data_IF_360421950734
#
_entry.id   IF_360421950734
#
_cell.length_a   1.000
_cell.length_b   1.000
_cell.length_c   1.000
_cell.angle_alpha   90.00
_cell.angle_beta   90.00
_cell.angle_gamma   90.00
#
_symmetry.space_group_name_H-M   'P 1'
#
loop_
_entity.id
_entity.type
_entity.pdbx_description
1 polymer ?
#
# COMPACT_ATOMS: atom_id res chain seq x y z
N UNK A 1 -17.94 6.92 11.18
CA UNK A 1 -16.32 7.13 11.87
C UNK A 1 -15.36 7.09 10.71
N UNK A 2 -14.35 8.26 10.27
CA UNK A 2 -13.32 8.37 10.15
C UNK A 2 -11.99 7.91 10.59
N UNK A 3 -11.65 6.89 10.52
CA UNK A 3 -10.17 7.08 10.89
C UNK A 3 -9.19 7.67 10.06
N UNK A 4 -8.18 8.74 10.81
CA UNK A 4 -7.19 9.40 9.91
C UNK A 4 -5.65 8.56 10.11
N UNK A 5 -5.30 8.44 9.52
CA UNK A 5 -3.56 7.91 9.26
C UNK A 5 -3.07 8.45 10.67
N UNK A 6 -2.24 7.40 11.71
CA UNK A 6 -1.95 7.99 12.84
C UNK A 6 -0.45 8.29 12.18
N UNK A 7 0.45 9.68 13.25
CA UNK A 7 1.33 10.16 12.69
C UNK A 7 1.74 10.74 14.24
N UNK A 8 2.59 10.48 14.82
CA UNK A 8 3.81 10.88 15.77
C UNK A 8 4.12 12.19 15.15
N UNK A 9 3.84 13.41 16.11
CA UNK A 9 4.38 14.67 15.83
C UNK A 9 4.94 15.31 17.27
N UNK A 10 5.95 16.01 16.65
CA UNK A 10 7.19 16.67 17.73
C UNK A 10 6.57 17.56 18.12
N UNK A 11 6.18 18.28 19.62
CA UNK A 11 5.95 19.41 19.90
C UNK A 11 6.65 20.53 19.81
N UNK A 12 8.27 20.30 19.40
CA UNK A 12 9.30 21.34 19.12
C UNK A 12 9.20 22.02 17.63
N UNK A 13 9.43 21.16 16.70
CA UNK A 13 10.36 21.34 15.45
C UNK A 13 8.87 21.29 14.62
N UNK A 14 7.44 21.06 15.58
CA UNK A 14 6.21 20.28 14.56
C UNK A 14 6.06 19.57 13.52
N UNK A 15 7.33 19.11 13.53
CA UNK A 15 7.61 17.64 12.23
C UNK A 15 6.74 16.80 12.55
N UNK A 16 6.09 15.34 11.55
CA UNK A 16 5.46 14.66 11.71
C UNK A 16 5.85 13.22 10.99
N UNK A 17 6.22 12.16 11.58
CA UNK A 17 6.54 10.81 10.67
C UNK A 17 5.70 9.63 11.32
N UNK A 18 5.24 8.75 11.02
CA UNK A 18 5.06 7.33 10.38
C UNK A 18 5.83 6.04 11.40
N UNK A 19 5.12 5.50 11.98
CA UNK A 19 5.97 4.26 12.33
C UNK A 19 7.15 3.74 11.54
N UNK A 20 8.18 3.30 11.44
CA UNK A 20 9.01 2.85 10.69
C UNK A 20 8.91 1.18 11.09
N UNK A 21 8.72 0.25 9.68
CA UNK A 21 8.83 -0.74 10.01
C UNK A 21 9.27 -0.85 8.25
N UNK A 22 10.07 -2.52 8.20
CA UNK A 22 10.30 -3.10 6.85
C UNK A 22 8.86 -3.79 6.14
N UNK A 23 7.85 -3.40 6.66
CA UNK A 23 6.54 -4.35 6.31
C UNK A 23 5.81 -2.57 5.12
N UNK A 24 6.22 -1.71 5.49
CA UNK A 24 5.80 -0.64 4.86
C UNK A 24 6.61 0.78 4.25
N UNK A 25 6.64 1.16 3.16
CA UNK A 25 7.19 2.37 3.05
C UNK A 25 6.96 3.21 3.75
N UNK A 26 8.12 4.26 3.91
CA UNK A 26 7.37 5.41 4.88
C UNK A 26 6.41 6.40 4.27
N UNK A 27 5.31 6.62 4.78
CA UNK A 27 4.45 6.99 3.86
C UNK A 27 3.19 6.45 3.47
N UNK A 28 3.30 5.34 3.32
CA UNK A 28 2.96 4.39 2.11
C UNK A 28 1.71 3.58 3.34
N UNK A 29 0.69 3.18 2.78
CA UNK A 29 -0.10 2.04 3.55
C UNK A 29 -0.45 0.46 3.07
N UNK A 30 0.29 0.44 1.58
CA UNK A 30 0.54 -1.11 1.45
C UNK A 30 1.49 -1.76 1.41
N UNK A 31 1.38 -2.97 2.08
CA UNK A 31 2.85 -3.71 2.36
C UNK A 31 3.64 -4.04 1.44
N UNK A 32 4.74 -4.19 1.99
CA UNK A 32 5.37 -4.90 0.22
C UNK A 32 5.59 -6.02 0.22
N UNK A 33 4.50 -7.00 1.24
CA UNK A 33 4.33 -8.09 0.42
C UNK A 33 2.88 -8.46 -0.34
N UNK A 34 1.92 -7.27 0.26
CA UNK A 34 0.91 -7.20 -0.62
C UNK A 34 1.20 -6.66 -2.34
N UNK A 35 2.23 -5.92 -2.58
CA UNK A 35 2.72 -5.09 -3.80
C UNK A 35 3.56 -5.96 -4.60
N UNK A 36 4.23 -7.31 -3.87
CA UNK A 36 4.79 -8.23 -4.30
C UNK A 36 3.64 -9.96 -5.17
N UNK A 37 2.55 -9.87 -4.22
CA UNK A 37 1.66 -10.53 -4.64
C UNK A 37 1.05 -10.25 -5.52
N UNK A 38 0.58 -9.11 -6.13
CA UNK A 38 -0.15 -8.63 -6.75
C UNK A 38 0.65 -8.55 -8.03
N UNK A 39 2.13 -8.17 -8.15
CA UNK A 39 2.54 -8.13 -9.09
C UNK A 39 2.96 -9.86 -9.58
N UNK A 40 3.14 -11.06 -8.76
CA UNK A 40 3.05 -11.93 -9.21
C UNK A 40 1.56 -12.44 -9.87
N UNK A 41 0.57 -12.53 -9.16
CA UNK A 41 -0.47 -12.58 -9.89
C UNK A 41 -0.75 -12.08 -11.19
N UNK A 42 -0.63 -10.53 -11.46
CA UNK A 42 -0.75 -9.96 -12.46
C UNK A 42 0.54 -10.58 -13.51
N UNK A 43 1.21 -11.19 -13.39
CA UNK A 43 1.91 -11.90 -14.17
C UNK A 43 1.86 -13.39 -15.23
N UNK A 44 0.77 -13.77 -13.88
CA UNK A 44 -0.23 -14.98 -13.94
C UNK A 44 -1.14 -14.77 -14.61
N UNK A 45 -0.99 -13.52 -15.14
CA UNK A 45 -2.94 -13.06 -16.19
C UNK A 45 -3.73 -12.80 -15.38
N UNK A 46 -3.53 -12.91 -14.30
CA UNK A 46 -4.81 -12.71 -13.71
C UNK A 46 -5.81 -10.98 -13.14
N UNK A 47 -6.65 -10.99 -13.76
CA UNK A 47 -7.36 -9.66 -13.63
C UNK A 47 -6.89 -8.76 -12.84
N UNK A 48 -6.89 -7.49 -12.87
CA UNK A 48 -7.23 -6.46 -11.88
C UNK A 48 -8.13 -6.77 -10.79
N UNK A 49 -9.05 -6.72 -11.56
CA UNK A 49 -10.91 -7.21 -10.32
C UNK A 49 -10.49 -8.53 -9.48
N UNK A 50 -10.30 -9.71 -10.10
CA UNK A 50 -9.70 -10.85 -9.46
C UNK A 50 -8.54 -10.87 -8.09
N UNK A 51 -7.40 -9.89 -8.55
CA UNK A 51 -6.38 -9.24 -7.77
C UNK A 51 -7.35 -8.68 -6.52
N UNK A 52 -7.88 -7.85 -7.08
CA UNK A 52 -8.42 -6.94 -5.86
C UNK A 52 -9.09 -7.89 -4.65
N UNK A 53 -10.03 -8.77 -5.72
CA UNK A 53 -11.02 -9.45 -4.17
C UNK A 53 -9.90 -10.64 -3.76
N UNK A 54 -8.94 -11.39 -3.67
CA UNK A 54 -7.91 -11.95 -3.27
C UNK A 54 -7.04 -11.44 -2.42
N UNK A 55 -6.55 -10.10 -2.75
CA UNK A 55 -5.74 -9.33 -2.15
C UNK A 55 -6.46 -8.12 -0.67
N UNK A 56 -7.93 -8.46 -1.43
CA UNK A 56 -8.40 -7.64 -0.31
C UNK A 56 -8.21 -6.22 -0.38
N UNK A 57 -8.50 -5.77 -1.45
CA UNK A 57 -7.90 -4.50 -1.81
C UNK A 57 -8.66 -3.86 -3.05
N UNK A 58 -8.75 -2.44 -3.31
CA UNK A 58 -9.27 -1.85 -4.79
C UNK A 58 -8.81 -2.37 -5.65
N UNK A 59 -9.60 -2.63 -7.00
CA UNK A 59 -8.90 -2.58 -8.20
C UNK A 59 -8.15 -1.26 -9.12
N UNK A 60 -8.48 0.36 -8.21
CA UNK A 60 -7.71 0.82 -8.66
C UNK A 60 -6.44 0.87 -7.88
N UNK A 61 -6.01 0.49 -6.83
CA UNK A 61 -4.77 -0.03 -5.72
C UNK A 61 -3.96 -0.93 -6.48
N UNK A 62 -4.64 -1.91 -7.09
CA UNK A 62 -3.77 -2.99 -8.13
C UNK A 62 -3.44 -2.21 -9.49
N UNK A 63 -3.80 -1.54 -9.93
CA UNK A 63 -3.78 -0.75 -11.54
C UNK A 63 -2.75 -0.08 -10.85
N UNK A 64 -2.34 1.24 -10.17
CA UNK A 64 -1.39 1.77 -9.43
C UNK A 64 -0.07 0.77 -8.93
N UNK A 65 -0.62 -0.12 -8.19
CA UNK A 65 1.04 -0.83 -8.05
C UNK A 65 2.21 -1.85 -8.99
N UNK A 66 0.61 -2.38 -10.29
CA UNK A 66 1.51 -2.40 -11.49
C UNK A 66 2.37 -0.99 -12.13
N UNK A 67 1.41 0.06 -12.60
CA UNK A 67 2.01 0.96 -12.83
C UNK A 67 3.29 1.60 -12.34
N UNK A 68 3.29 1.49 -10.93
CA UNK A 68 4.07 2.05 -9.78
C UNK A 68 5.74 0.76 -10.85
N UNK A 69 5.48 -0.18 -11.15
CA UNK A 69 6.37 -1.27 -10.95
C UNK A 69 7.06 -1.65 -12.84
N UNK A 70 6.18 -1.26 -13.96
CA UNK A 70 6.41 -0.86 -15.11
C UNK A 70 7.97 0.76 -15.20
#
# INVERSE_FOLDING_TARGET
>A
MKLYKQRYLCKECLKTWSARTDIVEEGHTLSHQLKRSVLHMAREGITATGIARICHCSPSSVIRIIDEAV
#
